data_IF_970717287329
#
_entry.id   IF_970717287329
#
_cell.length_a   1.000
_cell.length_b   1.000
_cell.length_c   1.000
_cell.angle_alpha   90.00
_cell.angle_beta   90.00
_cell.angle_gamma   90.00
#
_symmetry.space_group_name_H-M   'P 1'
#
loop_
_entity.id
_entity.type
_entity.pdbx_description
1 polymer ?
#
# COMPACT_ATOMS: atom_id res chain seq x y z
N UNK A 1 -24.56 12.30 8.49
CA UNK A 1 -24.06 11.77 9.09
C UNK A 1 -23.94 10.04 9.52
N UNK A 2 -23.44 9.52 8.09
CA UNK A 2 -23.94 7.95 7.54
C UNK A 2 -22.64 7.23 7.13
N UNK A 3 -21.79 7.82 6.74
CA UNK A 3 -20.48 6.83 5.93
C UNK A 3 -19.18 6.62 6.77
N UNK A 4 -18.97 7.40 7.42
CA UNK A 4 -17.97 6.80 8.35
C UNK A 4 -17.81 5.38 9.19
N UNK A 5 -19.07 5.28 9.83
CA UNK A 5 -19.19 3.64 10.29
C UNK A 5 -19.18 3.08 10.13
N UNK A 6 -19.73 3.01 7.98
CA UNK A 6 -19.43 1.66 7.12
C UNK A 6 -18.16 1.16 6.77
N UNK A 7 -17.14 2.73 6.64
CA UNK A 7 -16.20 2.44 6.21
C UNK A 7 -15.13 1.68 6.90
N UNK A 8 -15.29 2.15 8.09
CA UNK A 8 -14.48 2.11 9.49
C UNK A 8 -14.42 0.20 9.58
N UNK A 9 -15.15 -0.46 9.21
CA UNK A 9 -14.85 -2.16 9.13
C UNK A 9 -14.19 -2.90 7.67
N UNK A 10 -14.19 -2.09 6.64
CA UNK A 10 -13.79 -2.03 5.84
C UNK A 10 -12.07 -1.65 5.53
N UNK A 11 -11.71 -0.94 6.15
CA UNK A 11 -10.60 -0.36 6.40
C UNK A 11 -9.33 -1.35 6.73
N UNK A 12 -9.33 -2.19 7.60
CA UNK A 12 -8.59 -2.67 8.43
C UNK A 12 -8.51 -4.07 7.11
N UNK A 13 -8.86 -4.52 6.21
CA UNK A 13 -8.64 -5.42 5.38
C UNK A 13 -7.75 -4.46 3.87
N UNK A 14 -8.61 -3.80 3.74
CA UNK A 14 -7.75 -2.78 2.73
C UNK A 14 -6.91 -2.66 2.70
N UNK A 15 -6.33 -2.08 4.03
CA UNK A 15 -5.21 -1.95 4.17
C UNK A 15 -4.18 -3.03 4.31
N UNK A 16 -4.29 -3.94 5.17
CA UNK A 16 -3.61 -5.06 4.85
C UNK A 16 -3.41 -5.74 3.44
N UNK A 17 -4.69 -5.56 2.42
CA UNK A 17 -4.23 -6.08 1.15
C UNK A 17 -3.54 -4.76 0.31
N UNK A 18 -3.40 -3.65 0.81
CA UNK A 18 -2.37 -2.81 0.24
C UNK A 18 -1.38 -3.15 0.66
N UNK A 19 -0.92 -3.73 2.08
CA UNK A 19 0.41 -3.49 2.22
C UNK A 19 1.07 -5.15 1.78
N UNK A 20 -0.12 -6.24 1.46
CA UNK A 20 -0.15 -7.20 0.44
C UNK A 20 0.78 -7.16 -0.81
N UNK A 21 -0.07 -6.42 -1.25
CA UNK A 21 0.32 -6.26 -2.74
C UNK A 21 1.72 -5.70 -2.93
N UNK A 22 2.03 -4.14 -2.11
CA UNK A 22 3.33 -3.32 -2.04
C UNK A 22 4.32 -5.12 -1.18
N UNK A 23 4.09 -5.55 -0.55
CA UNK A 23 5.12 -6.45 -0.22
C UNK A 23 5.29 -7.74 -1.30
N UNK A 24 4.16 -8.21 -2.56
CA UNK A 24 4.19 -8.69 -3.79
C UNK A 24 5.16 -7.67 -4.82
N UNK A 25 5.42 -6.91 -4.41
CA UNK A 25 5.97 -5.78 -5.70
C UNK A 25 7.34 -6.39 -5.47
N UNK A 26 8.01 -5.63 -4.26
CA UNK A 26 9.61 -5.95 -3.42
C UNK A 26 9.72 -7.11 -3.89
N UNK A 27 8.80 -8.16 -3.11
CA UNK A 27 9.39 -9.97 -3.37
C UNK A 27 9.32 -10.06 -4.81
N UNK A 28 8.69 -9.67 -5.99
CA UNK A 28 8.88 -10.28 -7.20
C UNK A 28 10.11 -9.62 -7.95
N UNK A 29 9.91 -8.11 -7.61
CA UNK A 29 11.52 -7.56 -8.10
C UNK A 29 12.97 -8.33 -7.53
N UNK A 30 12.88 -8.49 -6.12
CA UNK A 30 13.71 -9.70 -5.75
C UNK A 30 13.76 -10.60 -6.15
N UNK A 31 12.58 -11.70 -6.71
CA UNK A 31 12.59 -12.53 -7.67
C UNK A 31 13.06 -13.13 -8.68
N UNK A 32 12.64 -11.58 -9.31
CA UNK A 32 12.80 -11.39 -10.58
C UNK A 32 14.81 -11.42 -11.13
N UNK A 33 15.34 -10.76 -9.86
CA UNK A 33 16.47 -10.52 -9.86
C UNK A 33 17.31 -11.75 -9.70
N UNK A 34 16.93 -12.67 -9.03
CA UNK A 34 17.85 -14.26 -9.01
C UNK A 34 17.74 -14.61 -10.46
N UNK A 35 16.51 -14.53 -11.66
CA UNK A 35 16.51 -15.20 -12.70
C UNK A 35 17.80 -14.31 -13.86
N UNK A 36 18.61 -13.59 -13.35
CA UNK A 36 19.07 -12.78 -14.04
C UNK A 36 18.92 -11.32 -14.77
N UNK A 37 17.94 -10.51 -13.77
CA UNK A 37 17.09 -9.47 -14.70
C UNK A 37 18.65 -8.54 -14.66
N UNK A 38 18.53 -7.52 -15.42
CA UNK A 38 19.61 -6.55 -15.72
C UNK A 38 19.90 -5.75 -14.69
N UNK A 39 18.66 -5.40 -14.16
CA UNK A 39 19.00 -4.60 -11.92
C UNK A 39 19.12 -5.60 -11.44
N UNK A 40 19.76 -5.89 -10.85
CA UNK A 40 19.62 -6.49 -9.54
C UNK A 40 19.53 -5.64 -8.45
N UNK A 41 18.08 -5.26 -7.90
CA UNK A 41 17.05 -4.79 -7.46
C UNK A 41 17.45 -5.62 -5.75
N UNK A 42 17.87 -4.85 -4.78
CA UNK A 42 17.54 -5.95 -3.17
C UNK A 42 16.18 -5.60 -3.14
N UNK A 43 15.76 -6.23 -2.02
CA UNK A 43 14.89 -6.31 -1.12
C UNK A 43 14.93 -4.73 -0.36
N UNK A 44 13.99 -3.92 -1.01
CA UNK A 44 13.71 -2.36 -0.46
C UNK A 44 13.07 -2.06 1.21
N UNK A 45 13.28 -2.49 2.14
CA UNK A 45 12.11 -2.39 3.63
C UNK A 45 11.59 -0.46 3.21
N UNK A 46 12.41 0.31 2.66
CA UNK A 46 12.14 1.90 2.55
C UNK A 46 10.79 1.94 1.38
N UNK A 47 11.16 1.14 0.10
CA UNK A 47 10.31 1.25 -0.64
C UNK A 47 8.53 0.65 0.32
N UNK A 48 8.61 -0.53 0.91
CA UNK A 48 7.61 -1.15 1.36
C UNK A 48 7.03 -0.30 2.14
N UNK A 49 8.15 0.20 3.15
CA UNK A 49 7.34 1.54 4.39
C UNK A 49 6.80 2.85 3.90
N UNK A 50 7.50 3.14 2.39
CA UNK A 50 7.34 4.51 1.98
C UNK A 50 5.63 4.08 1.39
N UNK A 51 5.40 2.94 0.28
CA UNK A 51 4.00 2.45 -0.20
C UNK A 51 3.22 2.21 0.72
N UNK A 52 3.38 2.02 1.92
CA UNK A 52 2.17 1.61 3.02
C UNK A 52 1.79 2.84 3.46
N UNK A 53 2.95 3.89 4.18
CA UNK A 53 2.89 4.99 4.67
C UNK A 53 1.74 6.07 3.53
N UNK A 54 2.13 5.85 2.13
CA UNK A 54 1.70 6.66 1.22
C UNK A 54 0.06 6.37 1.04
N UNK A 55 -0.13 4.81 1.12
CA UNK A 55 -1.60 4.71 1.36
C UNK A 55 -2.46 5.16 1.78
N UNK A 56 -1.31 4.94 3.30
CA UNK A 56 -2.81 5.53 4.64
C UNK A 56 -2.71 7.15 4.44
N UNK A 57 -1.65 7.71 3.81
CA UNK A 57 -2.30 9.56 3.96
C UNK A 57 -3.09 9.68 2.61
N UNK A 58 -2.84 8.64 1.66
CA UNK A 58 -3.94 9.05 0.62
C UNK A 58 -5.22 8.46 1.13
N UNK A 59 -5.86 7.64 2.13
CA UNK A 59 -6.84 7.46 2.67
C UNK A 59 -7.23 8.36 3.85
N UNK A 60 -6.36 8.91 4.53
CA UNK A 60 -6.33 10.21 5.01
C UNK A 60 -7.19 11.69 4.56
N UNK A 61 -6.36 11.55 3.24
CA UNK A 61 -6.78 12.65 2.15
C UNK A 61 -8.14 12.32 1.56
N UNK A 62 -8.15 11.17 1.27
CA UNK A 62 -9.92 11.04 0.99
C UNK A 62 -11.06 10.94 2.54
N UNK A 63 -10.69 10.88 3.45
CA UNK A 63 -11.58 11.07 4.51
C UNK A 63 -11.84 12.44 4.29
N UNK A 64 -10.83 12.91 4.52
CA UNK A 64 -10.68 14.94 4.57
C UNK A 64 -11.47 15.42 3.41
N UNK A 65 -11.47 15.00 2.44
CA UNK A 65 -11.88 15.47 1.30
C UNK A 65 -13.42 15.31 0.72
N UNK A 66 -13.48 13.87 1.44
CA UNK A 66 -14.87 13.40 1.17
C UNK A 66 -16.11 14.27 1.42
N UNK A 67 -16.15 15.20 2.62
CA UNK A 67 -17.11 16.04 3.07
C UNK A 67 -17.26 17.03 1.96
N UNK A 68 -16.59 17.53 0.85
CA UNK A 68 -16.25 18.82 -0.17
C UNK A 68 -16.95 18.01 -1.32
N UNK A 69 -16.76 16.29 -1.62
CA UNK A 69 -17.28 15.77 -2.77
C UNK A 69 -18.54 15.34 -2.82
#
# INVERSE_FOLDING_TARGET
>A
MGVSYELAPLFCPIFFLLFLFSLTIECSQLLSAWWGSIYSRNFDMTNLITNTIGELIGYFIFIILRPTL
#
